data_IF_065735577183
#
_entry.id   IF_065735577183
#
_cell.length_a   1.000
_cell.length_b   1.000
_cell.length_c   1.000
_cell.angle_alpha   90.00
_cell.angle_beta   90.00
_cell.angle_gamma   90.00
#
_symmetry.space_group_name_H-M   'P 1'
#
loop_
_entity.id
_entity.type
_entity.pdbx_description
1 polymer ?
#
# COMPACT_ATOMS: atom_id res chain seq x y z
N UNK A 1 15.96 7.60 -6.33
CA UNK A 1 14.57 8.00 -6.11
C UNK A 1 14.38 9.47 -5.84
N UNK A 2 14.02 10.65 -6.39
CA UNK A 2 13.79 12.19 -6.39
C UNK A 2 12.55 11.74 -5.25
N UNK A 3 12.55 12.93 -5.05
CA UNK A 3 11.02 13.72 -3.79
C UNK A 3 10.24 12.92 -4.86
N UNK A 4 10.04 13.54 -5.82
CA UNK A 4 8.96 13.70 -6.60
C UNK A 4 8.17 12.28 -7.01
N UNK A 5 9.06 11.45 -6.67
CA UNK A 5 8.83 10.07 -7.42
C UNK A 5 8.44 9.30 -6.45
N UNK A 6 8.88 9.49 -4.93
CA UNK A 6 8.64 9.05 -3.57
C UNK A 6 7.11 9.62 -3.53
N UNK A 7 6.95 10.69 -3.71
CA UNK A 7 5.58 11.35 -3.62
C UNK A 7 4.52 10.82 -4.41
N UNK A 8 5.20 10.05 -5.90
CA UNK A 8 4.21 9.45 -6.48
C UNK A 8 4.03 8.38 -5.93
N UNK A 9 5.19 7.21 -5.36
CA UNK A 9 4.95 6.44 -4.97
C UNK A 9 4.35 6.04 -4.31
N UNK A 10 4.38 7.00 -3.25
CA UNK A 10 3.25 7.07 -1.71
C UNK A 10 1.30 7.35 -1.94
N UNK A 11 1.72 8.17 -3.23
CA UNK A 11 -0.06 8.41 -3.80
C UNK A 11 -0.24 7.22 -4.31
N UNK A 12 0.46 6.40 -5.61
CA UNK A 12 0.11 5.23 -6.46
C UNK A 12 -0.67 4.33 -5.05
N UNK A 13 0.39 4.13 -4.11
CA UNK A 13 -0.16 3.27 -2.57
C UNK A 13 -1.43 3.44 -2.25
N UNK A 14 -1.91 4.84 -1.92
CA UNK A 14 -2.64 5.14 -1.44
C UNK A 14 -3.80 4.77 -2.31
N UNK A 15 -4.07 5.07 -3.46
CA UNK A 15 -4.63 4.93 -4.55
C UNK A 15 -5.28 3.39 -4.32
N UNK A 16 -4.45 2.77 -4.71
CA UNK A 16 -4.44 0.96 -4.52
C UNK A 16 -5.17 0.37 -3.59
N UNK A 17 -4.58 1.16 -2.15
CA UNK A 17 -5.63 0.99 -0.66
C UNK A 17 -6.88 0.98 -1.08
N UNK A 18 -7.08 2.09 -1.36
CA UNK A 18 -8.31 3.12 -1.34
C UNK A 18 -9.14 1.75 -2.67
N UNK A 19 -9.02 1.78 -3.38
CA UNK A 19 -9.37 0.40 -4.77
C UNK A 19 -9.88 -0.86 -4.02
N UNK A 20 -8.72 -1.59 -3.12
CA UNK A 20 -8.77 -2.56 -2.21
C UNK A 20 -9.84 -2.57 -1.48
N UNK A 21 -9.97 -1.18 -0.66
CA UNK A 21 -10.77 -1.07 0.72
C UNK A 21 -12.17 -1.08 -0.18
N UNK A 22 -12.73 -0.42 -1.45
CA UNK A 22 -13.84 -0.52 -2.37
C UNK A 22 -14.41 -1.79 -2.87
N UNK A 23 -13.13 -2.50 -3.24
CA UNK A 23 -13.50 -3.64 -3.68
C UNK A 23 -13.60 -3.90 -4.68
N UNK A 24 -12.99 -3.10 -5.82
CA UNK A 24 -12.69 -2.10 -7.00
C UNK A 24 -11.26 -3.43 -7.66
N UNK A 25 -10.61 -4.34 -6.93
CA UNK A 25 -9.10 -4.69 -6.95
C UNK A 25 -9.20 -5.49 -5.78
N UNK A 26 -8.46 -6.77 -6.54
CA UNK A 26 -8.07 -7.83 -5.18
C UNK A 26 -6.47 -7.41 -4.93
N UNK A 27 -6.37 -7.80 -3.68
CA UNK A 27 -5.16 -7.68 -3.03
C UNK A 27 -3.92 -7.71 -4.04
N UNK A 28 -3.67 -9.52 -4.82
CA UNK A 28 -3.01 -9.69 -5.17
C UNK A 28 -2.33 -9.20 -6.90
N UNK A 29 -4.08 -8.93 -7.26
CA UNK A 29 -3.77 -8.52 -8.48
C UNK A 29 -3.57 -6.52 -8.02
N UNK A 30 -3.49 -6.03 -7.55
CA UNK A 30 -3.07 -4.25 -7.70
C UNK A 30 -1.68 -4.37 -7.79
N UNK A 31 -0.85 -5.38 -7.31
CA UNK A 31 0.47 -5.41 -7.03
C UNK A 31 0.94 -4.56 -5.91
N UNK A 32 0.62 -4.04 -4.77
CA UNK A 32 0.32 -3.74 -3.79
C UNK A 32 1.41 -3.55 -3.28
N UNK A 33 1.84 -5.05 -2.19
CA UNK A 33 3.01 -5.73 -1.88
C UNK A 33 4.27 -5.63 -2.30
N UNK A 34 4.84 -5.36 -3.95
CA UNK A 34 5.59 -5.03 -4.36
C UNK A 34 5.79 -3.17 -4.10
N UNK A 35 5.16 -2.60 -4.57
CA UNK A 35 5.09 -1.36 -3.90
C UNK A 35 5.42 -0.76 -2.17
N UNK A 36 4.74 -1.53 -1.34
CA UNK A 36 4.81 -1.39 0.25
C UNK A 36 6.78 -1.64 0.28
N UNK A 37 7.62 -3.40 -0.45
CA UNK A 37 8.79 -3.76 -0.30
C UNK A 37 9.37 -2.42 -0.96
N UNK A 38 8.67 -1.57 -2.10
CA UNK A 38 9.99 -0.51 -2.37
C UNK A 38 9.34 0.54 -1.91
N UNK A 39 8.75 1.00 -1.18
CA UNK A 39 8.49 2.31 -0.18
C UNK A 39 9.50 1.76 1.41
N UNK A 40 9.40 0.77 1.40
CA UNK A 40 10.28 0.03 2.71
C UNK A 40 11.70 0.54 2.46
N UNK A 41 11.91 0.25 1.11
CA UNK A 41 13.94 0.05 0.97
C UNK A 41 14.18 1.94 0.74
N UNK A 42 13.03 2.78 0.28
CA UNK A 42 13.62 4.11 -0.26
C UNK A 42 13.56 5.40 0.53
N UNK A 43 12.04 4.70 1.89
CA UNK A 43 12.22 5.89 2.70
C UNK A 43 11.59 5.03 3.85
N UNK A 44 12.08 4.99 4.74
CA UNK A 44 11.55 3.91 5.90
C UNK A 44 10.36 4.63 6.60
N UNK A 45 10.56 5.79 6.96
CA UNK A 45 9.89 6.12 7.98
C UNK A 45 8.52 6.58 7.47
N UNK A 46 8.50 6.68 5.91
CA UNK A 46 6.93 6.96 5.24
C UNK A 46 6.59 5.22 5.16
N UNK A 47 7.15 4.48 4.95
CA UNK A 47 6.71 2.79 5.26
C UNK A 47 5.84 2.67 6.71
N UNK A 48 6.67 3.41 7.79
CA UNK A 48 6.40 2.84 9.40
C UNK A 48 5.04 3.35 9.20
N UNK A 49 4.83 4.51 8.75
CA UNK A 49 3.39 5.57 8.61
C UNK A 49 2.40 4.74 7.97
N UNK A 50 2.66 4.09 7.02
CA UNK A 50 1.34 3.39 5.87
C UNK A 50 1.01 1.99 6.55
N UNK A 51 1.91 1.38 6.99
CA UNK A 51 2.71 -0.14 7.41
C UNK A 51 0.70 -0.37 8.59
N UNK A 52 0.68 0.22 9.53
CA UNK A 52 -0.68 0.23 10.21
C UNK A 52 -1.68 0.00 9.23
N UNK A 53 -2.04 0.97 8.31
CA UNK A 53 -3.24 1.27 7.71
C UNK A 53 -3.15 0.22 6.42
N UNK A 54 -2.15 -0.30 5.97
CA UNK A 54 -1.69 -1.86 5.09
C UNK A 54 -2.43 -2.46 5.43
N UNK A 55 -1.86 -2.92 6.87
CA UNK A 55 -2.21 -4.16 7.76
C UNK A 55 -3.20 -4.64 7.80
N UNK A 56 -3.89 -3.32 8.46
CA UNK A 56 -5.55 -3.64 8.63
C UNK A 56 -6.59 -3.83 7.31
N UNK A 57 -5.84 -3.37 6.40
CA UNK A 57 -6.50 -3.88 4.45
C UNK A 57 -6.31 -4.77 4.26
N UNK A 58 -5.30 -5.42 5.15
CA UNK A 58 -4.91 -6.96 4.20
C UNK A 58 -5.56 -7.99 5.31
N UNK A 59 -5.54 -7.76 6.34
CA UNK A 59 -5.67 -8.49 7.61
C UNK A 59 -7.50 -8.29 7.30
N UNK A 60 -7.91 -7.12 7.95
CA UNK A 60 -9.74 -6.72 7.65
C UNK A 60 -10.75 -7.47 6.11
N UNK A 61 -9.42 -7.76 5.17
CA UNK A 61 -10.23 -8.77 4.21
C UNK A 61 -10.16 -10.05 4.32
N UNK A 62 -9.50 -10.54 5.39
CA UNK A 62 -9.13 -12.34 5.79
C UNK A 62 -9.81 -12.74 7.36
N UNK A 63 -11.14 -12.10 7.78
CA UNK A 63 -11.67 -12.74 8.89
C UNK A 63 -12.83 -12.96 8.86
N UNK A 64 -13.19 -12.64 7.83
CA UNK A 64 -14.73 -14.25 8.00
C UNK A 64 -14.78 -14.65 6.35
N UNK A 65 -14.37 -15.88 6.23
CA UNK A 65 -14.57 -17.09 5.61
C UNK A 65 -13.82 -18.52 5.61
#
# INVERSE_FOLDING_TARGET
MTEKELRKLEGTIRTKMNDIRNRRIGLKESGIGSLMNLLKQVDEALYEKILPEYKEMVTGGKIFK
#
